data_IF_082693430784
#
_entry.id   IF_082693430784
#
_cell.length_a   1.000
_cell.length_b   1.000
_cell.length_c   1.000
_cell.angle_alpha   90.00
_cell.angle_beta   90.00
_cell.angle_gamma   90.00
#
_symmetry.space_group_name_H-M   'P 1'
#
loop_
_entity.id
_entity.type
_entity.pdbx_description
1 polymer ?
#
# COMPACT_ATOMS: atom_id res chain seq x y z
N UNK A 1 -9.48 23.74 11.91
CA UNK A 1 -8.00 23.62 11.02
C UNK A 1 -6.85 24.71 11.18
N UNK A 2 -6.25 25.14 12.06
CA UNK A 2 -5.07 26.18 11.80
C UNK A 2 -4.54 26.13 9.92
N UNK A 3 -4.47 27.24 9.69
CA UNK A 3 -3.79 27.68 8.32
C UNK A 3 -3.20 26.97 8.53
N UNK A 4 -2.95 26.51 6.95
CA UNK A 4 -1.93 25.66 6.19
C UNK A 4 -0.34 25.23 6.65
N UNK A 5 -0.27 23.87 7.60
CA UNK A 5 0.72 23.47 8.49
C UNK A 5 1.82 23.24 7.90
N UNK A 6 1.68 23.58 6.66
CA UNK A 6 3.19 23.79 5.61
C UNK A 6 3.27 24.81 5.99
N UNK A 7 3.17 26.27 6.57
CA UNK A 7 3.67 27.11 7.13
C UNK A 7 4.47 27.59 7.97
N UNK A 8 4.16 26.44 9.33
CA UNK A 8 4.80 26.26 10.11
C UNK A 8 6.15 26.23 11.07
N UNK A 9 6.55 26.78 11.63
CA UNK A 9 8.22 26.56 11.96
C UNK A 9 8.21 24.93 12.23
N UNK A 10 9.87 24.44 12.13
CA UNK A 10 9.90 23.37 12.52
C UNK A 10 9.37 22.30 14.04
N UNK A 11 9.40 23.84 15.20
CA UNK A 11 8.59 23.33 16.13
C UNK A 11 7.65 22.93 16.21
N UNK A 12 6.81 24.10 16.12
CA UNK A 12 5.37 23.43 15.91
C UNK A 12 4.88 22.63 15.09
N UNK A 13 5.39 22.13 14.27
CA UNK A 13 4.85 20.79 13.14
C UNK A 13 5.47 19.98 14.06
N UNK A 14 6.59 19.73 15.09
CA UNK A 14 6.60 18.42 15.69
C UNK A 14 5.96 18.67 16.98
N UNK A 15 5.51 19.74 17.43
CA UNK A 15 4.40 19.53 18.51
C UNK A 15 2.92 19.24 18.04
N UNK A 16 2.81 19.40 17.04
CA UNK A 16 1.69 18.97 15.89
C UNK A 16 1.84 17.53 15.53
N UNK A 17 2.95 17.30 15.06
CA UNK A 17 2.97 16.06 14.93
C UNK A 17 2.72 15.01 15.75
N UNK A 18 3.60 15.57 16.83
CA UNK A 18 3.25 14.57 17.92
C UNK A 18 2.09 14.01 18.45
N UNK A 19 0.94 15.24 18.36
CA UNK A 19 -0.43 15.44 19.07
C UNK A 19 -1.00 14.04 17.79
N UNK A 20 -1.03 14.31 16.51
CA UNK A 20 -1.25 14.06 16.16
C UNK A 20 -1.27 12.01 15.48
N UNK A 21 0.03 12.01 15.82
CA UNK A 21 0.17 10.59 15.97
C UNK A 21 -0.30 9.67 17.07
N UNK A 22 -0.56 10.48 18.33
CA UNK A 22 -1.37 9.85 19.45
C UNK A 22 -2.43 9.45 18.93
N UNK A 23 -3.12 10.28 18.69
CA UNK A 23 -4.72 10.93 18.70
C UNK A 23 -5.27 10.43 16.84
N UNK A 24 -4.50 9.85 16.33
CA UNK A 24 -5.36 9.63 14.95
C UNK A 24 -5.73 8.17 14.78
N UNK A 25 -7.31 8.13 14.09
CA UNK A 25 -7.73 7.02 13.99
C UNK A 25 -9.02 7.08 12.80
N UNK A 26 -9.12 6.01 12.57
CA UNK A 26 -10.16 5.72 11.32
C UNK A 26 -11.59 6.29 11.60
N UNK A 27 -12.50 6.46 10.75
CA UNK A 27 -13.73 7.06 10.79
C UNK A 27 -14.57 6.21 11.92
N UNK A 28 -14.46 4.69 12.58
CA UNK A 28 -15.02 4.44 13.51
C UNK A 28 -14.37 4.39 14.79
N UNK A 29 -13.19 5.24 14.62
CA UNK A 29 -12.61 5.34 16.20
C UNK A 29 -11.51 4.87 16.67
N UNK A 30 -10.86 3.81 15.85
CA UNK A 30 -10.44 2.67 15.92
C UNK A 30 -8.90 3.27 15.60
N UNK A 31 -8.19 1.88 15.75
CA UNK A 31 -6.72 2.29 15.77
C UNK A 31 -6.36 1.93 14.10
N UNK A 32 -4.83 2.40 13.30
CA UNK A 32 -4.77 2.24 12.32
C UNK A 32 -3.86 1.06 12.25
N UNK A 33 -3.55 0.26 11.60
CA UNK A 33 -2.55 -0.61 11.60
C UNK A 33 -1.02 0.13 11.40
N UNK A 34 -0.07 -0.75 11.67
CA UNK A 34 1.12 -0.10 11.45
C UNK A 34 1.81 0.39 10.49
N UNK A 35 1.53 -0.32 9.47
CA UNK A 35 1.81 -0.01 7.94
C UNK A 35 1.20 1.73 7.77
N UNK A 36 -0.31 1.51 7.88
CA UNK A 36 -1.05 2.82 7.42
C UNK A 36 -0.06 4.34 8.17
N UNK A 37 0.40 3.92 9.45
CA UNK A 37 1.06 4.86 10.13
C UNK A 37 2.41 5.31 9.60
N UNK A 38 3.46 4.28 9.48
CA UNK A 38 4.20 4.60 7.82
C UNK A 38 4.19 5.30 6.56
N UNK A 39 3.05 4.74 5.82
CA UNK A 39 2.29 5.45 4.83
C UNK A 39 2.24 6.62 5.21
N UNK A 40 0.95 7.24 6.50
CA UNK A 40 0.95 8.38 6.62
C UNK A 40 2.12 9.69 7.06
N UNK A 41 3.03 8.97 7.91
CA UNK A 41 4.24 10.09 7.40
C UNK A 41 4.81 10.14 6.33
N UNK A 42 5.09 9.19 5.71
CA UNK A 42 5.81 8.97 4.46
C UNK A 42 5.12 10.34 3.45
N UNK A 43 3.60 9.98 3.41
CA UNK A 43 3.11 10.77 2.74
C UNK A 43 2.79 12.55 3.32
N UNK A 44 3.22 12.69 4.40
CA UNK A 44 3.50 14.10 5.14
C UNK A 44 4.60 14.44 4.47
N UNK A 45 5.79 13.93 4.77
CA UNK A 45 7.05 14.21 4.39
C UNK A 45 7.56 14.42 2.99
N UNK A 46 6.40 13.49 1.99
CA UNK A 46 6.78 13.70 1.20
C UNK A 46 5.68 15.39 0.14
N UNK A 47 4.65 15.60 0.73
CA UNK A 47 3.96 16.48 0.41
C UNK A 47 4.76 17.90 0.69
N UNK A 48 5.22 17.85 1.83
CA UNK A 48 6.38 19.10 2.32
C UNK A 48 7.76 18.99 1.80
N UNK A 49 7.94 18.67 1.24
CA UNK A 49 9.80 18.24 0.58
C UNK A 49 8.89 18.50 -1.14
N UNK A 50 7.94 18.09 -1.87
CA UNK A 50 7.84 18.12 -3.00
C UNK A 50 7.30 19.57 -3.84
N UNK A 51 6.43 19.90 -4.92
CA UNK A 51 5.79 20.78 -5.27
C UNK A 51 4.71 20.44 -4.61
N UNK A 52 4.13 21.19 -4.53
CA UNK A 52 4.36 22.95 -4.27
C UNK A 52 5.08 23.67 -3.39
N UNK A 53 5.05 22.90 -2.16
CA UNK A 53 6.12 23.26 -0.82
C UNK A 53 7.55 23.00 -0.71
N UNK A 54 7.93 22.59 -1.51
CA UNK A 54 9.52 22.18 -1.81
C UNK A 54 10.66 22.37 -0.58
N UNK A 55 10.21 22.05 0.55
CA UNK A 55 10.69 22.34 2.16
C UNK A 55 12.11 21.49 2.02
N UNK A 56 13.02 21.98 2.30
CA UNK A 56 14.20 21.25 3.02
C UNK A 56 14.21 20.51 4.29
N UNK A 57 13.78 20.85 4.64
CA UNK A 57 13.05 20.07 6.25
C UNK A 57 12.89 18.72 5.81
N UNK A 58 13.47 17.32 6.65
CA UNK A 58 12.22 15.93 6.47
C UNK A 58 12.12 15.87 7.65
N UNK A 59 10.69 15.53 8.23
CA UNK A 59 10.35 15.36 9.50
C UNK A 59 10.55 13.84 9.98
N UNK A 60 11.02 13.07 9.13
CA UNK A 60 11.73 11.81 9.65
C UNK A 60 12.77 11.70 9.81
N UNK A 61 14.00 12.67 9.41
CA UNK A 61 15.11 12.52 9.68
C UNK A 61 15.90 14.02 10.42
N UNK A 62 15.20 15.10 10.51
CA UNK A 62 15.83 16.31 10.57
C UNK A 62 15.69 15.90 12.78
N UNK A 63 16.62 16.87 13.49
CA UNK A 63 16.74 16.62 14.68
C UNK A 63 15.76 17.34 15.83
N UNK A 64 15.40 18.55 14.80
CA UNK A 64 14.06 19.57 14.95
C UNK A 64 13.17 18.74 15.23
N UNK A 65 12.55 17.28 14.71
CA UNK A 65 10.89 16.33 14.80
C UNK A 65 11.83 15.33 15.87
N UNK A 66 12.25 15.48 16.82
CA UNK A 66 12.23 14.68 18.12
C UNK A 66 10.97 14.23 18.61
N UNK A 67 10.53 14.95 19.30
CA UNK A 67 9.30 14.60 19.82
C UNK A 67 8.49 13.83 19.33
N UNK A 68 8.09 14.04 17.89
CA UNK A 68 6.97 13.76 16.77
C UNK A 68 7.63 11.85 16.42
N UNK A 69 8.71 12.18 16.40
CA UNK A 69 9.62 10.73 15.80
C UNK A 69 9.63 10.06 17.50
N UNK A 70 9.63 10.48 18.73
CA UNK A 70 9.65 9.22 20.07
C UNK A 70 8.04 9.05 19.85
N UNK A 71 7.38 10.04 19.91
CA UNK A 71 5.89 9.79 20.07
C UNK A 71 5.45 8.28 18.61
N UNK A 72 5.85 8.32 17.56
CA UNK A 72 5.69 7.90 16.60
C UNK A 72 6.12 5.88 16.47
N UNK A 73 7.55 6.37 17.30
CA UNK A 73 8.44 5.03 17.52
C UNK A 73 7.27 4.34 18.50
N UNK A 74 6.72 5.09 19.67
CA UNK A 74 5.98 4.76 20.98
C UNK A 74 4.71 4.11 20.25
N UNK A 75 3.91 4.38 19.36
CA UNK A 75 2.68 4.17 18.53
C UNK A 75 2.87 3.42 17.71
N UNK A 76 4.05 2.84 16.93
CA UNK A 76 4.67 1.83 16.57
C UNK A 76 4.71 0.35 17.26
N UNK A 77 5.33 0.96 18.55
CA UNK A 77 5.65 -0.46 19.70
C UNK A 77 4.42 -1.16 20.07
N UNK A 78 3.68 -0.25 20.54
CA UNK A 78 2.25 -0.44 20.73
C UNK A 78 1.61 -1.24 20.02
N UNK A 79 1.40 -0.84 18.88
CA UNK A 79 0.35 -1.30 17.53
C UNK A 79 1.41 -2.70 17.61
N UNK A 80 2.10 -2.90 17.46
CA UNK A 80 3.28 -4.39 17.59
C UNK A 80 2.36 -5.14 18.31
N UNK A 81 2.90 -4.57 19.58
CA UNK A 81 2.35 -5.61 21.13
C UNK A 81 0.74 -5.67 20.81
N UNK A 82 0.11 -4.69 20.59
CA UNK A 82 -1.84 -4.79 20.48
C UNK A 82 -1.81 -5.78 19.03
N UNK A 83 -0.99 -6.36 18.11
CA UNK A 83 -1.23 -7.34 16.89
C UNK A 83 -1.20 -6.97 15.54
N UNK A 84 -1.36 -5.19 15.65
CA UNK A 84 -1.71 -4.57 14.27
C UNK A 84 -0.44 -4.45 13.42
N UNK A 85 0.60 -5.22 13.79
CA UNK A 85 1.18 -5.41 12.73
C UNK A 85 1.02 -6.33 11.66
N UNK A 86 0.23 -7.35 11.73
CA UNK A 86 -0.44 -8.56 11.19
C UNK A 86 -1.00 -7.99 9.79
N UNK A 87 -0.61 -8.45 8.98
CA UNK A 87 -1.51 -8.46 7.78
C UNK A 87 -2.01 -10.03 7.09
N UNK A 88 -3.73 -9.66 7.46
CA UNK A 88 -4.53 -10.48 7.22
C UNK A 88 -4.32 -10.81 5.71
N UNK A 89 -3.82 -12.05 5.42
CA UNK A 89 -3.20 -12.95 3.45
C UNK A 89 -4.73 -13.18 3.38
N UNK A 90 -5.43 -12.58 1.89
CA UNK A 90 -6.86 -13.56 1.51
C UNK A 90 -6.15 -14.87 1.38
N UNK A 91 -7.50 -15.88 2.17
CA UNK A 91 -7.12 -17.38 1.61
C UNK A 91 -6.89 -17.65 -0.03
N UNK A 92 -5.76 -18.68 -0.24
CA UNK A 92 -5.68 -18.85 -1.26
C UNK A 92 -6.72 -20.03 -2.17
N UNK A 93 -7.18 -19.38 -3.58
CA UNK A 93 -8.44 -20.13 -4.14
C UNK A 93 -8.10 -21.59 -4.20
N UNK A 94 -9.38 -22.22 -3.39
CA UNK A 94 -9.51 -23.70 -3.83
C UNK A 94 -9.38 -24.47 -4.25
N UNK A 95 -8.91 -25.46 -4.60
CA UNK A 95 -8.73 -26.69 -5.41
C UNK A 95 -9.95 -27.25 -6.71
N UNK A 96 -11.15 -26.76 -5.61
CA UNK A 96 -12.76 -27.06 -5.63
C UNK A 96 -12.93 -25.68 -6.80
N UNK A 97 -12.75 -24.68 -6.26
CA UNK A 97 -13.12 -23.58 -7.09
C UNK A 97 -11.98 -23.56 -8.60
N UNK A 98 -10.61 -23.41 -8.25
CA UNK A 98 -9.70 -23.84 -9.90
C UNK A 98 -11.12 -24.65 -10.62
N UNK A 99 -11.45 -25.66 -10.10
CA UNK A 99 -11.71 -26.90 -11.31
C UNK A 99 -13.01 -26.34 -11.36
N UNK A 100 -14.41 -25.34 -11.05
CA UNK A 100 -14.99 -25.45 -11.08
C UNK A 100 -15.10 -23.72 -12.56
N UNK A 101 -14.34 -22.84 -12.03
CA UNK A 101 -13.23 -21.93 -12.89
C UNK A 101 -13.41 -22.74 -14.59
N UNK A 102 -12.57 -23.45 -14.74
CA UNK A 102 -12.58 -24.80 -15.76
C UNK A 102 -14.22 -25.03 -16.08
N UNK A 103 -14.40 -25.98 -15.17
CA UNK A 103 -15.70 -27.01 -15.78
C UNK A 103 -16.90 -26.34 -16.10
N UNK A 104 -17.21 -24.97 -15.50
CA UNK A 104 -18.75 -24.19 -15.87
C UNK A 104 -17.94 -22.84 -16.99
N UNK A 105 -16.75 -23.27 -18.03
CA UNK A 105 -16.69 -22.92 -18.97
C UNK A 105 -16.68 -20.83 -18.53
N UNK A 106 -16.21 -20.41 -17.66
CA UNK A 106 -15.92 -19.30 -17.28
C UNK A 106 -14.04 -18.80 -17.60
N UNK A 107 -13.19 -19.87 -17.22
CA UNK A 107 -12.13 -19.88 -17.70
C UNK A 107 -11.91 -20.88 -19.23
N UNK A 108 -12.86 -20.72 -20.53
CA UNK A 108 -12.33 -21.68 -21.79
C UNK A 108 -12.06 -20.89 -22.79
N UNK A 109 -12.24 -21.68 -23.95
CA UNK A 109 -11.70 -20.96 -25.46
C UNK A 109 -12.71 -20.50 -26.07
N UNK A 110 -14.24 -21.31 -25.97
CA UNK A 110 -15.15 -21.41 -26.71
C UNK A 110 -15.61 -19.91 -27.26
N UNK A 111 -14.96 -18.65 -26.01
CA UNK A 111 -15.78 -17.26 -26.76
C UNK A 111 -14.85 -16.18 -26.22
N UNK A 112 -14.84 -15.37 -26.99
CA UNK A 112 -13.65 -13.83 -26.94
C UNK A 112 -13.55 -13.85 -25.75
N UNK A 113 -14.93 -14.31 -24.87
CA UNK A 113 -15.19 -13.36 -23.60
C UNK A 113 -14.16 -14.27 -22.31
N UNK A 114 -14.65 -16.16 -22.33
CA UNK A 114 -14.07 -16.70 -21.61
C UNK A 114 -12.44 -16.80 -22.01
N UNK A 115 -12.28 -16.71 -23.56
CA UNK A 115 -10.52 -16.51 -23.28
C UNK A 115 -10.13 -15.96 -22.81
N UNK A 116 -10.32 -14.30 -22.94
CA UNK A 116 -9.57 -13.02 -22.39
C UNK A 116 -9.88 -13.65 -20.72
N UNK A 117 -10.96 -13.97 -20.25
CA UNK A 117 -10.60 -14.33 -18.34
C UNK A 117 -9.81 -15.41 -18.11
N UNK A 118 -9.23 -16.69 -19.34
CA UNK A 118 -8.85 -17.54 -18.84
C UNK A 118 -7.48 -17.18 -19.11
N UNK A 119 -7.17 -15.88 -20.16
CA UNK A 119 -5.31 -15.60 -20.82
C UNK A 119 -5.37 -14.84 -19.11
N UNK A 120 -5.90 -13.81 -18.78
CA UNK A 120 -6.01 -13.11 -17.45
C UNK A 120 -5.59 -13.56 -16.63
N UNK A 121 -6.06 -14.91 -15.96
CA UNK A 121 -6.37 -15.76 -14.76
C UNK A 121 -5.25 -16.12 -14.85
N UNK A 122 -4.41 -17.41 -16.41
CA UNK A 122 -3.73 -18.36 -16.64
C UNK A 122 -2.60 -17.19 -16.17
N UNK A 123 -2.17 -16.07 -16.78
CA UNK A 123 -0.93 -14.88 -16.74
C UNK A 123 -0.89 -14.43 -15.78
N UNK A 124 -2.29 -14.10 -15.04
CA UNK A 124 -1.60 -13.47 -13.42
C UNK A 124 -1.42 -14.74 -12.19
N UNK A 125 -1.91 -15.97 -12.08
CA UNK A 125 -1.51 -16.72 -11.22
C UNK A 125 -0.29 -17.27 -11.43
N UNK A 126 0.43 -17.56 -12.61
CA UNK A 126 1.70 -18.16 -13.38
C UNK A 126 2.64 -17.46 -13.26
N UNK A 127 2.50 -16.34 -13.47
CA UNK A 127 3.94 -14.98 -13.43
C UNK A 127 3.64 -14.15 -12.33
N UNK A 128 2.76 -14.07 -11.42
CA UNK A 128 2.46 -13.57 -9.81
C UNK A 128 2.60 -11.83 -10.41
N UNK A 129 2.72 -11.52 -11.76
CA UNK A 129 3.02 -9.86 -11.98
C UNK A 129 2.53 -9.14 -10.71
N UNK A 130 2.97 -8.28 -9.92
CA UNK A 130 2.46 -7.48 -8.84
C UNK A 130 1.14 -6.44 -9.66
N UNK A 131 -0.60 -6.43 -9.33
CA UNK A 131 -1.22 -5.70 -9.35
C UNK A 131 -1.47 -4.33 -11.02
N UNK A 132 -2.46 -4.02 -10.74
CA UNK A 132 -2.74 -3.34 -12.13
C UNK A 132 -1.79 -2.63 -13.17
N UNK A 133 -0.33 -2.07 -12.17
CA UNK A 133 0.44 -1.64 -13.36
C UNK A 133 1.03 -2.36 -14.37
N UNK A 134 1.50 -3.36 -13.64
CA UNK A 134 2.10 -5.04 -14.29
C UNK A 134 1.35 -5.42 -15.58
N UNK A 135 0.26 -5.72 -15.51
CA UNK A 135 -0.86 -6.71 -16.22
C UNK A 135 -0.93 -5.57 -17.20
N UNK A 136 -1.60 -4.40 -16.85
CA UNK A 136 -2.02 -3.48 -17.99
C UNK A 136 -1.10 -3.23 -19.33
N UNK A 137 0.38 -3.31 -18.58
CA UNK A 137 1.21 -2.57 -19.66
C UNK A 137 1.80 -4.06 -20.44
N UNK A 138 1.81 -5.28 -19.92
CA UNK A 138 1.80 -6.62 -20.64
C UNK A 138 1.73 -6.44 -22.18
N UNK A 139 2.57 -6.64 -23.25
CA UNK A 139 2.25 -6.72 -24.10
C UNK A 139 3.23 -8.06 -24.90
N UNK A 140 2.77 -8.38 -25.99
CA UNK A 140 2.86 -9.81 -26.59
C UNK A 140 4.74 -9.97 -26.87
N UNK A 141 5.64 -8.83 -26.88
CA UNK A 141 6.63 -8.90 -27.06
C UNK A 141 7.54 -9.54 -25.52
N UNK A 142 6.59 -9.37 -24.36
CA UNK A 142 7.05 -9.43 -22.98
C UNK A 142 6.99 -11.01 -22.99
N UNK A 143 6.85 -11.94 -24.06
CA UNK A 143 6.50 -13.42 -23.98
C UNK A 143 7.47 -13.76 -24.68
N UNK A 144 8.43 -14.73 -24.76
CA UNK A 144 9.15 -15.82 -25.60
C UNK A 144 8.65 -17.28 -25.57
N UNK A 145 8.44 -17.70 -26.74
CA UNK A 145 7.99 -19.10 -27.05
C UNK A 145 9.14 -20.10 -27.09
N UNK A 146 9.84 -20.71 -26.53
CA UNK A 146 11.11 -21.82 -26.43
C UNK A 146 10.33 -22.82 -27.05
N UNK A 147 10.44 -23.61 -28.42
CA UNK A 147 10.37 -24.94 -28.42
C UNK A 147 11.26 -25.62 -28.22
N UNK A 148 10.52 -26.40 -27.17
CA UNK A 148 11.47 -27.79 -26.92
C UNK A 148 11.96 -28.72 -27.78
N UNK A 149 13.30 -28.87 -27.80
CA UNK A 149 13.78 -29.99 -28.78
C UNK A 149 13.44 -31.10 -28.34
#
# INVERSE_FOLDING_TARGET
>A
MDPSFENLTSTELDDILRRFYAEVRNSQGELYSKSTFIGIRASINRHLRNPPHNKSISIMENKEFHKSNQMFLAVLKKLKQEGHDKTAHHPPISTNDLQLLHTTGVLSTDTPRSLQRKVWFDVTINFARRGRENLRELRYNCFEFKVAQ
#
